data_IF_138443455856
#
_entry.id   IF_138443455856
#
_cell.length_a   1.000
_cell.length_b   1.000
_cell.length_c   1.000
_cell.angle_alpha   90.00
_cell.angle_beta   90.00
_cell.angle_gamma   90.00
#
_symmetry.space_group_name_H-M   'P 1'
#
loop_
_entity.id
_entity.type
_entity.pdbx_description
1 polymer ?
#
# COMPACT_ATOMS: atom_id res chain seq x y z
N UNK A 1 10.91 -23.45 23.63
CA UNK A 1 10.77 -23.47 22.04
C UNK A 1 12.19 -22.60 21.92
N UNK A 2 13.15 -22.81 21.15
CA UNK A 2 13.83 -22.44 20.43
C UNK A 2 14.00 -21.61 18.94
N UNK A 3 14.51 -20.80 18.84
CA UNK A 3 15.23 -19.73 17.72
C UNK A 3 15.25 -21.37 16.35
N UNK A 4 15.16 -20.66 15.47
CA UNK A 4 15.57 -21.96 14.28
C UNK A 4 15.83 -21.27 13.00
N UNK A 5 16.18 -21.07 12.15
CA UNK A 5 16.38 -20.70 10.77
C UNK A 5 15.89 -21.64 10.09
N UNK A 6 14.96 -20.98 8.79
CA UNK A 6 14.28 -21.67 7.91
C UNK A 6 15.12 -21.60 6.55
N UNK A 7 15.57 -22.84 6.15
CA UNK A 7 16.06 -22.92 4.57
C UNK A 7 14.93 -23.39 3.76
N UNK A 8 15.02 -22.77 2.71
CA UNK A 8 13.97 -22.97 1.55
C UNK A 8 14.95 -24.07 0.79
N UNK A 9 14.11 -25.31 -0.39
CA UNK A 9 14.75 -25.54 -0.92
C UNK A 9 14.14 -25.20 -2.76
N UNK A 10 15.64 -24.93 -3.40
CA UNK A 10 15.13 -24.61 -4.75
C UNK A 10 14.45 -25.94 -5.60
N UNK A 11 14.49 -27.06 -4.79
CA UNK A 11 13.41 -28.36 -5.53
C UNK A 11 12.70 -28.85 -4.43
N UNK A 12 11.42 -29.67 -4.07
CA UNK A 12 10.77 -29.88 -2.78
C UNK A 12 11.14 -31.34 -2.76
N UNK A 13 11.02 -31.56 -1.52
CA UNK A 13 11.60 -32.93 -1.21
C UNK A 13 10.20 -34.14 -1.05
N UNK A 14 10.08 -35.36 -1.60
CA UNK A 14 9.11 -35.86 -1.41
C UNK A 14 9.11 -36.71 0.14
N UNK A 15 7.86 -36.66 0.95
CA UNK A 15 7.95 -37.35 1.61
C UNK A 15 7.45 -38.74 1.65
N UNK A 16 8.28 -39.82 2.39
CA UNK A 16 8.53 -41.27 2.11
C UNK A 16 7.34 -42.12 2.20
N UNK A 17 6.47 -41.04 3.56
CA UNK A 17 4.96 -41.40 4.11
C UNK A 17 3.99 -41.01 3.24
N UNK A 18 3.51 -40.05 3.27
CA UNK A 18 2.06 -39.60 2.36
C UNK A 18 2.57 -38.91 1.03
N UNK A 19 3.95 -39.06 0.64
CA UNK A 19 3.51 -38.43 -0.63
C UNK A 19 4.16 -36.91 -0.97
N UNK A 20 3.69 -36.46 0.04
CA UNK A 20 3.49 -35.04 0.13
C UNK A 20 4.67 -34.12 -0.45
N UNK A 21 5.13 -32.75 -0.76
CA UNK A 21 6.36 -31.76 -0.49
C UNK A 21 6.62 -31.17 0.15
N UNK A 22 7.79 -31.58 0.31
CA UNK A 22 8.57 -30.49 2.03
C UNK A 22 9.19 -29.65 1.25
N UNK A 23 9.35 -28.26 1.23
CA UNK A 23 9.96 -27.37 0.55
C UNK A 23 10.82 -26.58 1.62
N UNK A 24 10.76 -26.64 2.65
CA UNK A 24 11.90 -26.50 3.86
C UNK A 24 12.30 -27.40 4.89
N UNK A 25 13.46 -26.76 5.41
CA UNK A 25 14.01 -27.35 6.91
C UNK A 25 14.02 -26.07 7.67
N UNK A 26 14.02 -26.41 8.82
CA UNK A 26 14.37 -25.97 10.52
C UNK A 26 15.76 -26.08 11.02
N UNK A 27 16.44 -25.14 10.84
CA UNK A 27 17.66 -25.55 11.29
C UNK A 27 18.23 -24.47 12.44
N UNK A 28 19.26 -25.12 13.09
CA UNK A 28 19.90 -24.61 14.37
C UNK A 28 21.49 -23.81 14.31
N UNK A 29 21.80 -24.39 13.38
CA UNK A 29 23.56 -24.76 12.71
C UNK A 29 24.16 -23.52 12.49
N UNK A 30 23.21 -21.99 12.10
CA UNK A 30 23.38 -20.90 12.04
C UNK A 30 23.33 -19.76 13.35
N UNK A 31 23.04 -18.31 13.00
CA UNK A 31 23.16 -17.24 14.04
C UNK A 31 21.92 -17.50 14.96
N UNK A 32 20.62 -18.76 14.46
CA UNK A 32 19.38 -18.69 15.01
C UNK A 32 18.82 -17.17 15.27
N UNK A 33 18.53 -16.42 14.03
CA UNK A 33 17.85 -15.58 14.22
C UNK A 33 15.96 -14.89 13.89
N UNK A 34 15.59 -16.17 13.41
CA UNK A 34 14.44 -16.51 12.73
C UNK A 34 14.59 -15.89 11.04
N UNK A 35 15.65 -16.06 10.60
CA UNK A 35 16.01 -15.49 9.23
C UNK A 35 15.03 -16.59 8.02
N UNK A 36 14.95 -16.46 6.96
CA UNK A 36 14.25 -17.02 6.26
C UNK A 36 15.79 -17.11 4.80
N UNK A 37 16.05 -18.06 4.73
CA UNK A 37 17.14 -18.37 3.87
C UNK A 37 16.89 -19.27 2.39
N UNK A 38 17.65 -18.65 1.22
CA UNK A 38 17.57 -19.14 0.19
C UNK A 38 18.76 -19.79 -0.47
N UNK A 39 19.23 -20.08 -1.41
CA UNK A 39 20.25 -20.25 -2.09
C UNK A 39 20.87 -19.45 -2.57
N UNK A 40 22.64 -19.05 -2.72
CA UNK A 40 22.95 -17.87 -2.18
C UNK A 40 22.52 -16.67 -1.45
N UNK A 41 22.06 -16.70 -0.40
CA UNK A 41 21.69 -15.73 0.74
C UNK A 41 23.11 -16.20 1.58
N UNK A 42 22.86 -14.90 2.30
CA UNK A 42 24.29 -15.00 3.67
C UNK A 42 23.87 -15.55 4.67
N UNK A 43 24.40 -16.79 5.06
CA UNK A 43 23.91 -17.33 6.39
C UNK A 43 25.15 -17.34 7.33
N UNK A 44 26.07 -17.20 7.63
CA UNK A 44 27.21 -16.51 8.77
C UNK A 44 28.13 -15.65 7.73
N UNK A 45 29.51 -15.98 8.64
CA UNK A 45 30.89 -14.92 8.28
C UNK A 45 31.24 -15.64 6.98
N UNK A 46 32.33 -14.58 5.97
CA UNK A 46 32.52 -14.93 4.99
C UNK A 46 33.83 -15.91 5.51
N UNK A 47 34.53 -16.24 6.56
CA UNK A 47 35.19 -17.29 7.14
C UNK A 47 34.79 -18.86 7.00
N UNK A 48 33.55 -18.95 7.48
CA UNK A 48 32.57 -19.63 7.63
C UNK A 48 32.24 -21.23 6.49
N UNK A 49 33.26 -22.47 6.54
CA UNK A 49 32.12 -23.43 5.50
C UNK A 49 31.89 -24.57 6.53
N UNK A 50 30.54 -24.81 6.39
CA UNK A 50 29.98 -26.30 7.12
C UNK A 50 29.06 -26.84 5.99
N UNK A 51 28.91 -27.76 6.61
CA UNK A 51 27.85 -28.86 5.84
C UNK A 51 27.40 -29.28 7.03
N UNK A 52 25.83 -28.95 7.29
CA UNK A 52 25.10 -29.58 7.91
C UNK A 52 23.96 -30.15 7.82
N UNK A 53 23.98 -31.38 8.64
CA UNK A 53 22.76 -32.60 8.27
C UNK A 53 21.39 -32.56 8.93
N UNK A 54 20.54 -32.28 8.77
CA UNK A 54 19.34 -32.13 9.12
C UNK A 54 18.16 -33.04 8.62
N UNK A 55 17.60 -33.76 9.32
CA UNK A 55 16.37 -34.61 9.39
C UNK A 55 15.40 -33.55 8.64
N UNK A 56 14.69 -33.90 7.28
CA UNK A 56 13.40 -33.39 6.89
C UNK A 56 12.24 -34.26 8.08
N UNK A 57 11.25 -32.81 8.21
CA UNK A 57 9.99 -32.69 8.56
C UNK A 57 9.29 -32.82 7.58
N UNK A 58 7.88 -33.43 7.96
CA UNK A 58 6.94 -33.27 6.92
C UNK A 58 5.33 -32.94 7.55
N UNK A 59 4.87 -31.72 7.37
CA UNK A 59 3.91 -30.60 8.11
C UNK A 59 2.79 -32.11 7.82
N UNK A 60 2.89 -32.50 6.74
CA UNK A 60 1.50 -33.25 6.69
C UNK A 60 1.22 -34.81 7.52
N UNK A 61 2.72 -34.89 7.36
CA UNK A 61 2.43 -36.39 8.38
C UNK A 61 2.95 -35.91 10.22
N UNK A 62 3.27 -34.47 10.17
CA UNK A 62 3.87 -33.88 11.44
C UNK A 62 4.60 -34.68 11.95
N UNK A 63 5.73 -35.30 11.41
CA UNK A 63 6.67 -36.63 12.01
C UNK A 63 8.08 -36.40 11.14
N UNK A 64 8.94 -36.39 11.75
CA UNK A 64 10.53 -36.24 10.37
C UNK A 64 10.27 -37.92 10.14
N UNK A 65 10.50 -37.73 8.80
CA UNK A 65 10.64 -38.81 7.58
C UNK A 65 11.81 -40.10 7.78
N UNK A 66 12.69 -40.09 8.89
CA UNK A 66 13.94 -40.59 8.56
C UNK A 66 15.16 -40.22 7.31
N UNK A 67 14.52 -39.33 6.36
CA UNK A 67 15.66 -38.91 5.31
C UNK A 67 16.49 -37.79 6.03
N UNK A 68 17.25 -37.25 5.38
CA UNK A 68 17.98 -36.11 6.10
C UNK A 68 18.56 -35.48 4.80
N UNK A 69 18.81 -34.36 4.61
CA UNK A 69 19.40 -33.31 3.73
C UNK A 69 20.86 -32.89 4.07
N UNK A 70 21.31 -32.66 3.54
CA UNK A 70 22.64 -31.82 3.76
C UNK A 70 23.01 -30.37 3.06
N UNK A 71 23.03 -29.84 4.31
CA UNK A 71 22.93 -28.25 3.96
C UNK A 71 24.31 -27.79 4.00
N UNK A 72 24.79 -27.08 2.75
CA UNK A 72 25.99 -26.55 2.43
C UNK A 72 26.45 -24.96 2.36
N UNK A 73 27.21 -24.81 2.96
CA UNK A 73 27.46 -23.43 3.14
C UNK A 73 29.20 -23.15 3.01
N UNK A 74 29.04 -22.31 2.19
CA UNK A 74 30.42 -22.11 2.06
C UNK A 74 31.16 -20.76 1.89
N UNK A 75 31.99 -20.02 2.81
CA UNK A 75 32.38 -18.58 2.82
C UNK A 75 31.00 -17.78 3.27
N UNK A 76 30.19 -18.54 3.92
CA UNK A 76 28.92 -17.50 5.12
C UNK A 76 28.05 -17.83 3.89
N UNK A 77 27.79 -18.12 2.66
CA UNK A 77 26.74 -18.09 1.57
C UNK A 77 26.08 -19.75 1.58
N UNK A 78 24.86 -19.65 1.82
CA UNK A 78 24.48 -20.56 1.39
C UNK A 78 24.77 -21.49 -0.16
N UNK A 79 25.20 -22.36 -0.57
CA UNK A 79 25.64 -22.80 -1.69
C UNK A 79 24.52 -23.95 -2.25
N UNK A 80 23.66 -24.63 -1.51
CA UNK A 80 22.71 -24.99 -1.76
C UNK A 80 22.07 -26.11 -0.83
N UNK A 81 21.74 -27.41 -1.07
CA UNK A 81 21.14 -29.09 -0.52
C UNK A 81 21.23 -30.26 -1.18
N UNK A 82 21.87 -31.16 -0.25
CA UNK A 82 22.27 -32.36 -1.31
C UNK A 82 21.86 -33.73 -0.42
N UNK A 83 21.25 -34.23 -1.42
CA UNK A 83 20.72 -35.91 -0.57
C UNK A 83 22.05 -36.80 0.08
N UNK A 84 23.86 -36.63 -0.03
CA UNK A 84 24.42 -37.28 0.32
C UNK A 84 25.40 -36.09 0.84
N UNK A 85 26.86 -36.97 1.37
CA UNK A 85 27.50 -35.85 1.92
C UNK A 85 28.55 -35.88 0.98
N UNK A 86 28.47 -36.88 0.21
CA UNK A 86 29.18 -36.67 -1.19
C UNK A 86 29.29 -35.48 -2.23
N UNK A 87 27.79 -35.55 -2.17
CA UNK A 87 27.22 -34.60 -3.28
C UNK A 87 27.60 -33.32 -2.08
N UNK A 88 27.40 -33.61 -1.45
CA UNK A 88 27.54 -31.86 -0.51
C UNK A 88 28.85 -31.42 -0.51
N UNK A 89 29.90 -32.82 -0.32
CA UNK A 89 31.34 -32.00 -0.78
C UNK A 89 31.77 -31.50 -2.23
N UNK A 90 30.91 -32.46 -3.09
CA UNK A 90 31.21 -31.70 -4.74
C UNK A 90 30.83 -30.22 -4.74
N UNK A 91 29.52 -30.30 -4.31
CA UNK A 91 28.97 -28.64 -4.27
C UNK A 91 30.33 -27.60 -3.51
N UNK A 92 30.85 -27.83 -2.55
CA UNK A 92 31.75 -27.63 -1.92
C UNK A 92 32.53 -26.88 -2.76
N UNK A 93 33.38 -28.20 -3.50
CA UNK A 93 34.45 -28.09 -4.27
C UNK A 93 34.23 -27.65 -5.59
N UNK A 94 32.83 -27.44 -6.33
CA UNK A 94 32.53 -26.99 -7.60
C UNK A 94 32.35 -25.42 -7.21
N UNK A 95 32.63 -24.79 -6.11
CA UNK A 95 32.98 -23.53 -5.72
C UNK A 95 34.18 -22.65 -6.18
N UNK A 96 34.34 -22.18 -7.45
CA UNK A 96 35.12 -21.35 -7.88
C UNK A 96 34.93 -20.23 -7.13
N UNK A 97 36.02 -18.97 -8.03
CA UNK A 97 36.12 -17.70 -7.66
C UNK A 97 35.30 -16.97 -8.26
N UNK A 98 34.94 -16.97 -9.35
CA UNK A 98 34.39 -16.59 -10.41
C UNK A 98 32.39 -16.66 -9.92
N UNK A 99 32.42 -17.87 -9.32
CA UNK A 99 30.85 -17.58 -9.24
C UNK A 99 30.65 -16.99 -7.54
N UNK A 100 31.40 -17.44 -6.81
CA UNK A 100 31.69 -16.66 -5.44
C UNK A 100 31.77 -15.21 -5.94
N UNK A 101 32.48 -14.12 -6.62
CA UNK A 101 32.75 -13.28 -7.10
C UNK A 101 31.06 -12.64 -7.71
N UNK A 102 30.67 -13.30 -8.34
CA UNK A 102 28.93 -12.79 -8.88
C UNK A 102 28.21 -13.07 -7.78
N UNK A 103 28.20 -13.90 -7.13
CA UNK A 103 27.31 -13.32 -5.75
C UNK A 103 27.45 -12.84 -4.95
N UNK A 104 28.75 -12.68 -4.87
CA UNK A 104 29.03 -11.58 -3.62
C UNK A 104 28.52 -10.07 -4.08
N UNK A 105 28.60 -9.94 -5.77
CA UNK A 105 28.47 -8.97 -6.29
C UNK A 105 26.80 -8.82 -6.04
N UNK A 106 25.81 -9.57 -6.29
CA UNK A 106 24.27 -9.89 -6.47
C UNK A 106 24.18 -9.74 -4.87
N UNK A 107 24.74 -10.01 -3.89
CA UNK A 107 24.32 -9.75 -2.33
C UNK A 107 24.94 -8.58 -2.00
N UNK A 108 25.73 -8.13 -2.58
CA UNK A 108 26.26 -6.54 -2.37
C UNK A 108 25.34 -5.20 -3.10
N UNK A 109 24.74 -5.83 -4.28
CA UNK A 109 23.82 -4.47 -5.03
C UNK A 109 22.16 -5.29 -3.86
N UNK A 110 22.30 -6.14 -3.36
CA UNK A 110 20.82 -6.42 -2.19
C UNK A 110 20.77 -5.34 -0.73
N UNK A 111 22.21 -5.37 -0.54
CA UNK A 111 22.84 -5.02 0.62
C UNK A 111 22.34 -2.97 0.52
N UNK A 112 23.53 -2.68 -0.35
CA UNK A 112 23.09 -1.55 -0.73
C UNK A 112 21.90 -1.10 -1.04
N UNK A 113 20.96 -1.42 -1.70
CA UNK A 113 19.75 -1.82 -1.94
C UNK A 113 18.98 -1.27 -0.41
N UNK A 114 19.15 -2.37 0.37
CA UNK A 114 18.34 -2.12 1.79
C UNK A 114 19.20 -1.04 2.86
N UNK A 115 20.58 -0.80 2.56
CA UNK A 115 20.73 0.49 3.29
C UNK A 115 20.18 1.76 2.57
N UNK A 116 19.85 1.72 1.17
CA UNK A 116 19.36 3.03 0.57
C UNK A 116 18.06 3.63 1.05
N UNK A 117 17.36 1.92 1.43
CA UNK A 117 15.58 1.94 2.05
C UNK A 117 15.66 2.63 3.34
N UNK A 118 16.86 1.62 4.16
CA UNK A 118 17.09 1.70 5.80
C UNK A 118 17.36 3.23 5.78
N UNK A 119 18.14 4.42 4.91
CA UNK A 119 18.76 5.78 5.22
C UNK A 119 17.65 6.03 4.73
N UNK A 120 16.57 5.85 4.07
CA UNK A 120 15.29 6.68 3.64
C UNK A 120 14.10 6.50 4.44
N UNK A 121 14.43 5.48 5.29
CA UNK A 121 13.02 5.39 6.06
C UNK A 121 13.35 6.16 7.49
N UNK A 122 14.89 6.06 7.99
CA UNK A 122 15.25 6.88 9.10
C UNK A 122 15.33 8.17 9.04
N UNK A 123 15.30 8.85 7.30
CA UNK A 123 15.50 10.22 7.00
C UNK A 123 14.45 10.83 7.18
N UNK A 124 12.76 9.86 6.96
CA UNK A 124 11.68 10.55 6.87
C UNK A 124 11.38 10.56 8.21
N UNK A 125 11.71 9.46 9.00
CA UNK A 125 11.33 9.71 10.58
C UNK A 125 12.47 10.97 10.88
N UNK A 126 13.06 11.12 10.79
CA UNK A 126 13.97 12.66 11.66
C UNK A 126 13.37 13.73 10.67
N UNK A 127 13.07 13.62 9.42
CA UNK A 127 12.30 14.83 9.05
C UNK A 127 10.80 14.77 9.47
N UNK A 128 10.00 13.72 9.78
CA UNK A 128 8.61 14.03 10.23
C UNK A 128 8.48 14.09 11.74
N UNK A 129 9.91 13.72 12.35
CA UNK A 129 9.95 14.32 13.69
C UNK A 129 10.35 16.00 13.64
N UNK A 130 11.07 16.37 13.12
CA UNK A 130 11.47 17.70 12.89
C UNK A 130 9.88 18.56 12.26
N UNK A 131 9.16 17.78 11.58
CA UNK A 131 8.44 19.06 10.82
C UNK A 131 6.70 19.36 12.06
N UNK A 132 6.73 17.98 12.93
CA UNK A 132 5.58 18.03 13.91
C UNK A 132 6.10 18.15 15.05
N UNK A 133 7.19 17.52 15.53
CA UNK A 133 7.96 17.91 16.95
C UNK A 133 8.37 19.61 16.92
N UNK A 134 9.03 19.37 16.17
CA UNK A 134 9.48 21.02 16.26
C UNK A 134 8.69 22.02 15.66
N UNK A 135 7.16 21.63 15.13
CA UNK A 135 6.26 22.56 14.95
C UNK A 135 6.41 23.39 13.33
N UNK A 136 7.07 22.83 12.40
CA UNK A 136 7.76 23.69 11.13
C UNK A 136 6.60 23.98 10.62
N UNK A 137 5.28 22.95 11.05
CA UNK A 137 4.28 22.97 9.93
C UNK A 137 3.39 24.44 9.96
N UNK A 138 3.52 24.41 11.67
CA UNK A 138 2.59 26.00 12.26
C UNK A 138 3.39 27.04 12.13
N UNK A 139 4.79 26.87 11.50
CA UNK A 139 5.22 28.61 10.89
C UNK A 139 4.64 29.51 9.83
N UNK A 140 4.41 30.81 9.84
CA UNK A 140 3.87 31.68 8.94
C UNK A 140 5.23 31.09 7.64
N UNK A 141 4.01 30.57 6.66
CA UNK A 141 4.24 30.68 5.26
C UNK A 141 4.50 31.93 4.59
N UNK A 142 5.66 32.22 4.66
CA UNK A 142 6.15 33.49 3.94
C UNK A 142 7.12 32.79 2.85
N UNK A 143 7.44 33.57 1.78
CA UNK A 143 8.05 32.73 0.55
C UNK A 143 9.79 32.30 0.89
N UNK A 144 10.20 33.14 1.56
CA UNK A 144 11.47 32.77 2.15
C UNK A 144 11.65 31.71 3.07
N UNK A 145 10.43 31.52 4.09
CA UNK A 145 10.19 30.30 5.18
C UNK A 145 10.22 29.03 3.97
N UNK A 146 9.17 29.20 2.91
CA UNK A 146 8.83 27.89 1.99
C UNK A 146 9.96 27.41 1.04
N UNK A 147 10.61 28.30 0.85
CA UNK A 147 11.53 27.93 -0.12
C UNK A 147 12.94 27.39 1.08
N UNK A 148 13.23 27.17 2.28
CA UNK A 148 13.77 26.56 2.85
C UNK A 148 13.33 25.86 3.70
N UNK A 149 12.23 25.67 3.78
CA UNK A 149 11.44 24.32 3.96
C UNK A 149 11.54 23.41 2.84
N UNK A 150 11.28 23.92 1.18
CA UNK A 150 11.42 22.49 0.56
C UNK A 150 12.81 22.04 0.63
N UNK A 151 14.05 23.05 0.90
CA UNK A 151 15.56 23.08 0.86
C UNK A 151 15.69 21.79 1.80
N UNK A 152 15.44 21.99 2.81
CA UNK A 152 15.31 21.23 4.42
C UNK A 152 14.69 20.02 4.01
N UNK A 153 13.67 19.43 3.93
CA UNK A 153 12.68 18.28 3.88
C UNK A 153 12.24 17.90 2.27
N UNK A 154 13.96 18.48 0.95
CA UNK A 154 13.76 18.47 -0.22
C UNK A 154 12.60 16.92 -0.41
N UNK A 155 13.14 15.64 0.02
CA UNK A 155 12.98 14.36 -0.58
C UNK A 155 11.80 14.14 0.40
N UNK A 156 11.12 14.51 1.37
CA UNK A 156 9.80 14.25 1.70
C UNK A 156 8.78 15.20 2.07
N UNK A 157 9.10 16.26 1.55
CA UNK A 157 8.47 17.81 1.41
C UNK A 157 6.78 17.48 1.24
N UNK A 158 6.66 16.50 -0.12
CA UNK A 158 5.09 16.45 -0.49
C UNK A 158 4.56 15.29 0.49
N UNK A 159 5.31 14.65 1.29
CA UNK A 159 4.73 13.59 2.21
C UNK A 159 4.02 14.24 3.72
N UNK A 160 5.07 15.39 3.76
CA UNK A 160 5.04 16.01 4.79
C UNK A 160 3.52 17.56 4.78
N UNK A 161 3.71 17.97 3.80
CA UNK A 161 3.11 19.28 3.23
C UNK A 161 1.92 19.03 2.80
N UNK A 162 0.68 19.26 3.37
CA UNK A 162 -0.47 19.31 2.84
C UNK A 162 -0.87 17.74 3.92
N UNK A 163 -0.24 17.17 4.60
CA UNK A 163 -1.08 15.94 5.22
C UNK A 163 -1.31 16.74 6.69
N UNK A 164 -2.05 16.18 7.15
CA UNK A 164 -3.50 16.49 8.69
C UNK A 164 -3.03 16.03 9.67
N UNK A 165 -2.14 15.21 9.86
CA UNK A 165 -1.26 14.61 11.11
C UNK A 165 -0.07 13.86 10.29
N UNK A 166 0.70 13.64 11.42
CA UNK A 166 2.04 12.47 11.35
C UNK A 166 1.41 10.77 10.47
N UNK A 167 0.28 10.89 10.88
CA UNK A 167 0.19 9.25 10.62
C UNK A 167 -0.45 9.57 8.96
N UNK A 168 -1.05 10.17 8.39
CA UNK A 168 -1.31 10.49 7.41
C UNK A 168 -0.14 10.49 6.63
N UNK A 169 1.25 11.46 7.09
CA UNK A 169 2.16 11.60 6.28
C UNK A 169 3.55 10.33 6.56
N UNK A 170 3.17 9.12 7.46
CA UNK A 170 3.29 8.08 7.35
C UNK A 170 2.57 7.21 6.40
N UNK A 171 1.22 7.25 6.01
CA UNK A 171 0.70 6.82 4.97
C UNK A 171 1.06 7.20 3.48
N UNK A 172 0.95 8.40 3.28
CA UNK A 172 1.61 9.04 1.78
C UNK A 172 3.35 8.20 1.41
N UNK A 173 4.06 8.12 2.73
CA UNK A 173 5.64 8.21 2.52
C UNK A 173 5.40 5.82 2.04
N UNK A 174 4.74 5.87 2.80
CA UNK A 174 4.58 4.44 2.96
C UNK A 174 3.49 4.01 1.39
N UNK A 175 2.91 4.57 1.14
CA UNK A 175 2.35 4.57 -0.35
C UNK A 175 2.87 4.46 -1.21
N UNK A 176 3.85 5.86 -1.13
CA UNK A 176 4.62 6.12 -1.85
C UNK A 176 5.73 5.06 -2.58
N UNK A 177 5.94 4.74 -1.30
CA UNK A 177 7.42 3.64 -1.22
C UNK A 177 6.43 2.21 -2.19
N UNK A 178 5.61 1.44 -1.81
CA UNK A 178 5.38 0.38 -1.96
C UNK A 178 4.67 0.68 -3.43
N UNK A 179 4.42 1.78 -4.16
CA UNK A 179 3.57 1.96 -5.19
C UNK A 179 5.00 2.05 -6.16
N UNK A 180 5.79 2.58 -6.10
CA UNK A 180 7.38 2.85 -6.49
C UNK A 180 7.86 1.21 -6.55
N UNK A 181 8.01 0.24 -5.38
CA UNK A 181 8.85 -0.93 -5.81
C UNK A 181 8.09 -1.63 -6.50
N UNK A 182 6.46 -1.88 -6.16
CA UNK A 182 5.25 -2.41 -7.36
C UNK A 182 5.90 -1.94 -8.79
N UNK A 183 5.63 -0.93 -9.32
CA UNK A 183 6.44 -0.05 -10.55
C UNK A 183 7.73 -0.44 -10.86
N UNK A 184 8.41 -0.93 -9.95
CA UNK A 184 10.32 -1.46 -10.31
C UNK A 184 10.22 -3.15 -10.10
N UNK A 185 9.76 -3.77 -9.80
CA UNK A 185 8.76 -5.24 -10.26
C UNK A 185 8.19 -5.17 -11.32
N UNK A 186 6.90 -4.66 -12.18
CA UNK A 186 6.66 -4.48 -13.21
C UNK A 186 8.02 -4.05 -14.12
N UNK A 187 8.19 -3.15 -14.53
CA UNK A 187 9.78 -2.99 -14.99
C UNK A 187 10.41 -4.01 -15.03
N UNK A 188 10.95 -5.11 -14.22
CA UNK A 188 11.56 -5.98 -14.46
C UNK A 188 11.02 -7.22 -14.79
N UNK A 189 10.03 -7.63 -14.67
CA UNK A 189 9.22 -8.12 -14.92
C UNK A 189 8.93 -8.08 -17.05
N UNK A 190 9.10 -6.86 -16.89
CA UNK A 190 9.21 -6.53 -18.63
C UNK A 190 7.87 -6.04 -19.08
N UNK A 191 6.81 -5.49 -18.48
CA UNK A 191 5.79 -4.95 -18.84
C UNK A 191 6.28 -3.54 -19.23
N UNK A 192 5.59 -3.43 -20.82
CA UNK A 192 5.65 -1.64 -21.60
C UNK A 192 4.39 -0.96 -21.37
N UNK A 193 3.40 -1.53 -21.32
CA UNK A 193 2.33 -1.16 -21.18
C UNK A 193 1.54 -1.33 -19.72
N UNK A 194 0.66 -0.15 -19.48
CA UNK A 194 -0.05 -0.10 -18.85
C UNK A 194 -1.25 0.38 -18.75
N UNK A 195 -2.17 -0.74 -18.46
CA UNK A 195 -3.46 -0.15 -18.92
C UNK A 195 -4.74 0.40 -17.69
N UNK A 196 -5.07 1.46 -17.72
CA UNK A 196 -5.54 1.99 -17.15
C UNK A 196 -7.36 2.66 -17.28
N UNK A 197 -8.11 2.36 -16.17
CA UNK A 197 -9.25 2.26 -16.43
C UNK A 197 -10.28 3.63 -15.33
N UNK A 198 -11.09 4.02 -15.11
CA UNK A 198 -12.09 4.74 -14.66
C UNK A 198 -12.76 3.81 -13.58
N UNK A 199 -13.49 4.06 -12.52
CA UNK A 199 -14.31 2.77 -11.83
C UNK A 199 -15.55 3.54 -11.80
N UNK A 200 -15.78 4.76 -12.26
CA UNK A 200 -17.35 4.84 -12.45
C UNK A 200 -17.41 5.54 -13.97
N UNK A 201 -18.74 5.49 -14.59
CA UNK A 201 -18.97 5.73 -15.76
C UNK A 201 -19.13 7.19 -15.83
N UNK A 202 -17.75 7.91 -16.45
CA UNK A 202 -17.88 9.16 -16.53
C UNK A 202 -19.02 10.00 -17.75
N UNK A 203 -19.96 10.95 -16.78
CA UNK A 203 -20.87 11.65 -17.02
C UNK A 203 -20.13 13.07 -17.63
N UNK A 204 -18.66 13.24 -17.58
CA UNK A 204 -18.57 14.74 -17.34
C UNK A 204 -17.86 14.40 -19.42
N UNK A 205 -18.43 16.02 -19.72
CA UNK A 205 -18.05 16.03 -21.40
C UNK A 205 -17.13 16.29 -21.54
N UNK A 206 -16.17 15.62 -22.85
CA UNK A 206 -15.18 15.88 -23.20
C UNK A 206 -15.59 17.44 -23.63
N UNK A 207 -13.78 18.12 -22.75
CA UNK A 207 -13.84 19.33 -22.89
C UNK A 207 -13.65 20.21 -21.88
N UNK A 208 -14.01 19.43 -20.75
CA UNK A 208 -14.85 20.61 -19.36
C UNK A 208 -13.46 20.73 -18.90
N UNK A 209 -13.43 21.84 -18.00
CA UNK A 209 -12.34 22.86 -17.75
C UNK A 209 -12.22 22.42 -16.26
N UNK A 210 -12.84 22.12 -15.64
CA UNK A 210 -12.98 21.70 -14.36
C UNK A 210 -13.25 20.34 -13.83
N UNK A 211 -12.41 19.41 -13.67
CA UNK A 211 -12.51 18.13 -13.53
C UNK A 211 -11.34 17.19 -12.56
N UNK A 212 -11.70 16.58 -11.79
CA UNK A 212 -10.45 15.54 -11.28
C UNK A 212 -11.14 13.95 -11.55
N UNK A 213 -10.83 13.17 -11.61
CA UNK A 213 -10.57 12.10 -11.78
C UNK A 213 -9.68 10.46 -11.02
N UNK A 214 -10.54 10.01 -10.50
CA UNK A 214 -9.29 8.42 -9.90
C UNK A 214 -9.57 7.36 -11.07
N UNK A 215 -7.95 6.88 -11.16
CA UNK A 215 -7.24 6.31 -11.97
C UNK A 215 -7.68 4.89 -11.44
N UNK A 216 -7.26 3.83 -12.42
CA UNK A 216 -7.38 2.23 -11.35
C UNK A 216 -6.47 2.02 -12.26
N UNK A 217 -4.97 0.92 -11.74
CA UNK A 217 -4.43 -0.03 -12.28
C UNK A 217 -4.55 -1.33 -11.80
N UNK A 218 -5.11 -2.31 -12.01
CA UNK A 218 -4.82 -3.69 -11.57
C UNK A 218 -3.83 -3.88 -10.48
N UNK A 219 -2.28 -3.84 -11.07
CA UNK A 219 -1.25 -4.48 -10.64
C UNK A 219 -1.01 -3.99 -9.53
N UNK A 220 -0.90 -2.69 -10.24
CA UNK A 220 -0.83 -1.69 -8.98
C UNK A 220 -1.52 -1.79 -8.00
N UNK A 221 -2.76 -1.67 -7.82
CA UNK A 221 -3.49 -1.25 -6.50
C UNK A 221 -3.58 -3.02 -5.92
N UNK A 222 -3.37 -3.90 -6.57
CA UNK A 222 -3.41 -5.37 -6.04
C UNK A 222 -1.77 -5.58 -5.12
N UNK A 223 -0.88 -5.35 -6.09
CA UNK A 223 0.50 -5.29 -5.14
C UNK A 223 0.36 -4.23 -3.94
N UNK A 224 -0.21 -2.96 -3.94
CA UNK A 224 0.31 -1.78 -2.89
C UNK A 224 -1.31 -1.79 -2.01
N UNK A 225 -2.09 -2.77 -2.04
CA UNK A 225 -3.55 -2.73 -1.38
C UNK A 225 -4.08 -1.05 -1.47
N UNK A 226 -4.29 -0.83 -2.81
CA UNK A 226 -4.87 0.88 -3.44
C UNK A 226 -6.34 0.21 -3.36
N UNK A 227 -7.16 1.30 -2.93
CA UNK A 227 -8.51 1.84 -3.71
C UNK A 227 -8.45 2.38 -5.14
N UNK A 228 -7.91 2.91 -5.11
CA UNK A 228 -7.10 3.93 -6.73
C UNK A 228 -5.87 4.54 -6.91
N UNK A 229 -5.30 4.13 -7.98
CA UNK A 229 -3.63 4.14 -8.31
C UNK A 229 -3.24 5.65 -8.50
N UNK A 230 -4.23 6.67 -9.18
CA UNK A 230 -3.58 7.74 -9.55
C UNK A 230 -5.14 8.96 -9.26
N UNK A 231 -5.27 10.37 -9.08
CA UNK A 231 -5.82 10.96 -9.10
C UNK A 231 -5.23 11.79 -10.11
N UNK A 232 -5.90 12.29 -11.30
CA UNK A 232 -5.74 13.44 -12.18
C UNK A 232 -6.87 14.61 -11.67
N UNK A 233 -5.96 15.67 -11.61
CA UNK A 233 -7.16 16.94 -11.38
C UNK A 233 -6.73 17.91 -11.88
N UNK A 234 -7.58 18.57 -12.65
CA UNK A 234 -7.85 19.70 -13.39
C UNK A 234 -7.39 20.90 -12.91
N UNK A 235 -6.07 21.65 -13.16
CA UNK A 235 -5.99 23.20 -12.02
C UNK A 235 -6.67 23.85 -11.53
N UNK A 236 -8.15 24.45 -12.49
CA UNK A 236 -9.01 24.95 -12.42
C UNK A 236 -10.11 24.28 -11.20
N UNK A 237 -10.40 22.78 -11.11
CA UNK A 237 -10.65 22.42 -10.27
C UNK A 237 -10.09 22.38 -9.05
N UNK A 238 -8.71 22.48 -8.89
CA UNK A 238 -8.02 22.19 -7.52
C UNK A 238 -7.74 24.29 -7.29
N UNK A 239 -7.73 25.31 -7.90
CA UNK A 239 -8.07 26.34 -7.52
C UNK A 239 -9.62 26.53 -7.32
N UNK A 240 -10.69 26.12 -7.32
CA UNK A 240 -11.84 25.90 -6.51
C UNK A 240 -11.95 25.45 -5.31
N UNK A 241 -11.23 24.24 -5.05
CA UNK A 241 -11.15 23.61 -3.95
C UNK A 241 -10.48 24.65 -3.31
N UNK A 242 -9.89 25.33 -3.31
CA UNK A 242 -8.81 26.66 -2.69
C UNK A 242 -7.49 25.35 -2.26
N UNK A 243 -7.18 24.51 -2.74
CA UNK A 243 -5.90 23.49 -2.34
C UNK A 243 -5.04 23.94 -3.23
N UNK A 244 -3.71 23.86 -3.18
CA UNK A 244 -2.40 23.97 -3.46
C UNK A 244 -1.73 22.80 -4.19
N UNK A 245 -1.33 22.65 -5.05
CA UNK A 245 -0.61 21.81 -6.10
C UNK A 245 0.53 20.81 -5.02
N UNK A 246 1.35 21.95 -3.99
CA UNK A 246 2.15 21.45 -2.81
C UNK A 246 1.81 20.46 -1.64
N UNK A 247 0.95 20.59 -1.38
CA UNK A 247 -0.24 20.37 -0.25
C UNK A 247 -0.39 18.51 -0.67
N UNK A 248 -0.29 18.46 -2.31
CA UNK A 248 -1.50 17.09 -2.69
C UNK A 248 -0.03 16.32 -2.91
N UNK A 249 -0.63 14.78 -2.35
CA UNK A 249 0.08 13.61 -2.37
C UNK A 249 0.69 13.55 -3.27
N UNK A 250 1.96 12.52 -3.93
CA UNK A 250 2.60 12.59 -5.21
C UNK A 250 1.75 11.75 -6.04
N UNK A 251 0.94 10.95 -5.65
CA UNK A 251 0.29 10.19 -6.98
C UNK A 251 -1.20 11.06 -7.52
N UNK A 252 -1.49 12.30 -7.31
CA UNK A 252 -2.36 13.11 -7.68
C UNK A 252 -1.67 14.54 -8.58
N UNK A 253 -1.87 13.99 -9.99
CA UNK A 253 -1.38 14.84 -10.85
C UNK A 253 -2.21 15.66 -11.44
N UNK A 254 -1.73 17.33 -11.16
CA UNK A 254 -2.37 18.29 -11.71
C UNK A 254 -1.90 18.36 -12.98
N UNK A 255 -2.91 18.97 -14.15
CA UNK A 255 -3.44 18.97 -15.42
C UNK A 255 -3.63 20.63 -15.83
N UNK A 256 -3.30 21.01 -16.76
CA UNK A 256 -4.03 22.37 -16.86
C UNK A 256 -4.82 22.29 -18.03
N UNK A 257 -4.91 21.47 -19.09
CA UNK A 257 -6.10 20.47 -20.25
C UNK A 257 -7.02 20.53 -19.79
N UNK A 258 -7.83 20.57 -20.57
CA UNK A 258 -9.52 20.02 -20.96
C UNK A 258 -9.75 18.29 -20.93
N UNK A 259 -10.67 18.06 -20.06
CA UNK A 259 -10.57 16.75 -19.65
C UNK A 259 -10.60 15.60 -21.03
N UNK A 260 -9.59 14.94 -21.34
CA UNK A 260 -10.00 13.56 -22.08
C UNK A 260 -9.36 13.03 -22.20
N UNK A 261 -9.38 11.38 -22.61
CA UNK A 261 -8.33 10.44 -21.74
C UNK A 261 -7.35 10.10 -22.21
N UNK A 262 -6.71 11.14 -23.60
CA UNK A 262 -5.60 11.37 -23.95
C UNK A 262 -4.45 12.39 -22.79
N UNK A 263 -5.59 13.39 -22.29
CA UNK A 263 -4.87 14.28 -21.24
C UNK A 263 -4.45 13.35 -19.84
N UNK A 264 -5.41 12.22 -19.93
CA UNK A 264 -4.88 11.45 -18.38
C UNK A 264 -4.04 10.55 -18.58
N UNK A 265 -4.19 10.06 -19.83
CA UNK A 265 -2.38 8.87 -20.51
C UNK A 265 -1.46 9.70 -20.17
N UNK A 266 -1.30 10.99 -20.95
CA UNK A 266 -0.49 11.66 -20.82
C UNK A 266 -0.17 12.30 -19.88
N UNK A 267 -0.73 12.47 -18.56
CA UNK A 267 -0.78 13.20 -17.40
C UNK A 267 0.44 11.84 -16.62
N UNK A 268 0.12 10.86 -16.33
CA UNK A 268 0.14 9.76 -16.02
C UNK A 268 1.78 9.12 -16.50
N UNK A 269 1.79 9.07 -17.80
CA UNK A 269 3.16 8.67 -18.24
C UNK A 269 4.16 9.82 -18.20
N UNK A 270 4.00 10.96 -18.02
CA UNK A 270 4.90 11.93 -17.81
C UNK A 270 5.39 11.81 -16.00
N UNK A 271 3.98 11.91 -15.58
CA UNK A 271 4.49 11.35 -14.15
C UNK A 271 5.70 9.87 -13.62
N UNK A 272 5.02 9.20 -14.48
CA UNK A 272 6.11 7.67 -15.02
C UNK A 272 7.57 8.41 -15.06
N UNK A 273 7.48 9.13 -16.54
CA UNK A 273 9.34 9.33 -17.22
C UNK A 273 9.77 9.64 -15.87
N UNK A 274 8.98 11.07 -14.89
CA UNK A 274 9.98 11.80 -13.59
C UNK A 274 10.48 10.74 -13.08
N UNK A 275 10.12 9.54 -12.57
CA UNK A 275 10.56 8.41 -11.76
C UNK A 275 11.26 7.37 -12.70
N UNK A 276 11.76 7.82 -14.39
CA UNK A 276 12.46 6.91 -14.76
C UNK A 276 11.85 5.76 -15.46
N UNK A 277 10.83 5.96 -15.74
CA UNK A 277 9.82 4.33 -16.24
C UNK A 277 9.68 4.87 -17.40
N UNK A 278 9.60 4.35 -18.66
CA UNK A 278 9.42 4.07 -19.96
C UNK A 278 7.79 3.78 -20.49
N UNK A 279 7.13 3.65 -19.51
CA UNK A 279 5.78 2.64 -19.43
C UNK A 279 4.93 3.39 -20.95
N UNK A 280 4.22 2.80 -21.71
CA UNK A 280 3.18 3.38 -22.21
C UNK A 280 1.72 3.33 -21.31
N UNK A 281 0.89 4.14 -21.52
CA UNK A 281 -0.43 4.45 -20.64
C UNK A 281 -1.41 3.94 -21.97
N UNK A 282 -2.59 3.21 -21.55
CA UNK A 282 -3.69 3.02 -22.15
C UNK A 282 -4.45 2.89 -21.78
N UNK A 283 -5.58 4.15 -22.37
CA UNK A 283 -6.96 3.82 -21.40
C UNK A 283 -7.83 2.30 -21.81
N UNK A 284 -8.48 1.43 -21.03
CA UNK A 284 -9.59 0.81 -21.34
C UNK A 284 -10.96 0.84 -20.39
N UNK A 285 -11.68 0.38 -20.56
CA UNK A 285 -12.89 0.31 -20.89
C UNK A 285 -12.91 -0.50 -19.35
N UNK A 286 -13.97 -0.34 -18.59
CA UNK A 286 -14.22 -1.14 -17.35
C UNK A 286 -14.58 -2.66 -17.63
N UNK A 287 -15.14 -3.00 -18.60
CA UNK A 287 -15.73 -4.11 -18.72
C UNK A 287 -14.33 -5.03 -19.50
N UNK A 288 -13.22 -4.17 -19.96
CA UNK A 288 -12.08 -4.91 -19.96
C UNK A 288 -10.95 -4.91 -19.05
N UNK A 289 -11.24 -4.45 -18.05
CA UNK A 289 -10.54 -3.93 -16.81
C UNK A 289 -10.58 -5.73 -16.09
N UNK A 290 -9.91 -6.23 -15.65
CA UNK A 290 -9.86 -7.09 -14.13
C UNK A 290 -10.39 -6.93 -13.17
N UNK A 291 -10.55 -5.83 -12.92
CA UNK A 291 -10.95 -5.07 -11.57
C UNK A 291 -9.94 -4.99 -10.82
N UNK A 292 -9.71 -4.18 -9.73
CA UNK A 292 -9.15 -4.46 -8.65
C UNK A 292 -9.65 -3.66 -7.21
N UNK A 293 -8.78 -4.14 -6.27
CA UNK A 293 -10.14 -3.25 -4.97
C UNK A 293 -11.46 -3.92 -5.00
N UNK A 294 -12.13 -2.65 -4.63
CA UNK A 294 -13.10 -2.73 -4.51
C UNK A 294 -14.28 -3.41 -5.37
N UNK A 295 -14.12 -2.90 -6.91
CA UNK A 295 -14.06 -3.31 -7.85
C UNK A 295 -14.31 -5.07 -8.06
N UNK A 296 -13.23 -5.53 -7.83
CA UNK A 296 -13.01 -6.91 -8.07
C UNK A 296 -14.16 -7.79 -6.82
N UNK A 297 -14.17 -7.26 -5.55
CA UNK A 297 -14.92 -7.69 -4.50
C UNK A 297 -15.98 -7.77 -5.16
N UNK A 298 -16.49 -6.81 -5.66
CA UNK A 298 -18.06 -6.48 -6.12
C UNK A 298 -18.33 -7.35 -7.52
N UNK A 299 -17.41 -7.65 -8.55
CA UNK A 299 -17.49 -8.24 -9.45
C UNK A 299 -17.58 -9.75 -8.96
N UNK A 300 -16.65 -10.06 -7.71
CA UNK A 300 -16.67 -11.26 -7.72
C UNK A 300 -18.17 -11.64 -6.87
N UNK A 301 -18.57 -10.78 -6.33
CA UNK A 301 -20.21 -11.08 -5.50
C UNK A 301 -21.27 -11.21 -6.49
N UNK A 302 -20.83 -10.21 -7.88
CA UNK A 302 -22.23 -10.28 -8.46
C UNK A 302 -21.67 -11.65 -9.39
N UNK A 303 -20.75 -12.16 -9.71
CA UNK A 303 -20.86 -13.82 -10.12
C UNK A 303 -21.78 -14.81 -9.05
N UNK A 304 -21.39 -14.40 -7.87
CA UNK A 304 -21.65 -15.58 -7.04
C UNK A 304 -23.22 -14.81 -6.70
N UNK A 305 -23.95 -14.17 -7.41
CA UNK A 305 -25.54 -13.29 -7.20
C UNK A 305 -26.15 -14.08 -8.05
N UNK A 306 -25.72 -13.88 -9.53
CA UNK A 306 -25.73 -14.64 -10.92
C UNK A 306 -25.86 -16.01 -10.84
N UNK A 307 -25.82 -16.25 -9.86
CA UNK A 307 -25.80 -18.13 -9.81
C UNK A 307 -27.61 -17.99 -8.45
N UNK A 308 -27.97 -16.54 -8.89
CA UNK A 308 -29.52 -16.53 -7.94
C UNK A 308 -29.99 -14.98 -8.44
N UNK A 309 -30.31 -15.17 -9.59
CA UNK A 309 -31.12 -14.00 -10.83
C UNK A 309 -30.55 -13.01 -11.11
N UNK A 310 -29.72 -12.22 -12.29
CA UNK A 310 -29.49 -11.41 -12.52
C UNK A 310 -30.13 -10.17 -12.08
N UNK A 311 -28.76 -9.38 -10.99
CA UNK A 311 -29.00 -7.97 -11.06
C UNK A 311 -28.58 -6.95 -11.85
N UNK A 312 -29.23 -5.48 -12.44
CA UNK A 312 -28.87 -4.62 -13.01
C UNK A 312 -28.07 -3.47 -12.51
N UNK A 313 -27.14 -3.22 -13.75
CA UNK A 313 -25.50 -2.46 -13.44
C UNK A 313 -26.11 -1.00 -12.84
N UNK A 314 -26.87 -0.47 -12.59
CA UNK A 314 -27.96 0.51 -12.07
C UNK A 314 -27.83 0.29 -10.35
N UNK A 315 -28.30 -1.07 -9.93
CA UNK A 315 -27.76 -1.58 -8.37
C UNK A 315 -26.58 -1.07 -8.53
N UNK A 316 -25.43 -2.23 -8.97
CA UNK A 316 -24.30 -2.43 -8.96
C UNK A 316 -23.48 -1.18 -8.06
N UNK A 317 -23.90 -0.04 -9.24
CA UNK A 317 -23.61 1.39 -8.64
C UNK A 317 -24.13 1.82 -7.34
N UNK A 318 -25.04 2.02 -7.06
CA UNK A 318 -25.94 2.08 -6.03
C UNK A 318 -25.05 1.32 -4.77
N UNK A 319 -24.87 -0.08 -5.02
CA UNK A 319 -24.68 -1.03 -4.11
C UNK A 319 -22.87 -0.23 -3.70
N UNK A 320 -22.51 0.26 -4.73
CA UNK A 320 -21.10 0.49 -4.75
C UNK A 320 -21.13 1.81 -3.71
N UNK A 321 -21.78 3.00 -3.88
CA UNK A 321 -22.04 3.95 -3.29
C UNK A 321 -22.03 3.75 -1.69
N UNK A 322 -23.13 2.66 -1.10
CA UNK A 322 -23.60 1.79 -0.27
C UNK A 322 -22.43 1.27 0.43
N UNK A 323 -21.97 0.77 -0.47
CA UNK A 323 -20.35 -0.35 0.36
C UNK A 323 -19.44 1.18 1.04
N UNK A 324 -19.06 1.73 0.25
CA UNK A 324 -17.71 2.82 0.08
C UNK A 324 -18.38 3.34 1.92
N UNK A 325 -19.66 3.84 1.85
CA UNK A 325 -20.38 4.44 3.12
C UNK A 325 -20.27 3.88 3.72
N UNK A 326 -20.68 2.76 4.21
CA UNK A 326 -20.46 1.41 4.91
C UNK A 326 -18.90 1.15 5.66
N UNK A 327 -18.30 1.43 4.54
CA UNK A 327 -16.71 0.67 4.71
C UNK A 327 -16.03 2.17 5.46
N UNK A 328 -16.19 3.16 4.95
CA UNK A 328 -15.48 4.02 5.81
C UNK A 328 -16.00 4.56 7.17
N UNK A 329 -17.90 4.18 7.36
CA UNK A 329 -18.26 3.73 8.23
C UNK A 329 -17.47 2.99 9.52
N UNK A 330 -17.18 1.87 9.05
CA UNK A 330 -16.46 0.88 9.60
C UNK A 330 -15.08 1.15 9.88
N UNK A 331 -14.16 1.73 9.07
CA UNK A 331 -13.18 2.49 9.10
C UNK A 331 -12.89 3.68 10.40
N UNK A 332 -14.38 4.19 10.29
CA UNK A 332 -14.07 5.40 11.54
C UNK A 332 -14.90 4.63 12.70
N UNK A 333 -15.62 3.57 13.02
CA UNK A 333 -15.43 2.80 14.19
C UNK A 333 -14.32 2.04 14.55
N UNK A 334 -13.58 1.95 13.69
CA UNK A 334 -12.18 1.11 14.36
C UNK A 334 -11.52 1.63 14.47
N UNK A 335 -11.51 3.36 14.40
CA UNK A 335 -10.76 4.30 14.89
C UNK A 335 -11.25 4.68 16.28
N UNK A 336 -11.93 4.20 17.23
CA UNK A 336 -12.38 4.18 18.51
C UNK A 336 -12.69 5.66 18.88
N UNK A 337 -12.64 6.62 18.33
CA UNK A 337 -12.86 8.22 18.31
C UNK A 337 -14.20 8.31 19.83
N UNK A 338 -14.26 7.62 20.41
CA UNK A 338 -15.88 7.58 20.96
C UNK A 338 -16.12 8.84 21.63
N UNK A 339 -15.88 10.37 21.17
CA UNK A 339 -16.43 10.89 21.76
C UNK A 339 -16.40 12.18 20.27
N UNK A 340 -17.83 12.17 20.59
CA UNK A 340 -17.82 13.33 19.54
C UNK A 340 -18.55 13.09 18.12
N UNK A 341 -19.12 11.88 17.56
CA UNK A 341 -20.00 11.84 16.42
C UNK A 341 -21.37 10.75 16.56
N UNK A 342 -22.27 10.94 16.05
CA UNK A 342 -23.41 10.37 16.72
C UNK A 342 -23.90 9.99 14.73
N UNK A 343 -24.36 8.95 14.75
CA UNK A 343 -24.95 8.16 13.59
C UNK A 343 -26.50 7.99 13.68
N UNK A 344 -27.47 8.34 12.59
CA UNK A 344 -29.12 7.77 12.59
C UNK A 344 -29.16 8.18 11.05
N UNK A 345 -29.87 6.76 11.08
CA UNK A 345 -30.27 6.30 9.86
C UNK A 345 -29.61 7.34 8.38
N UNK A 346 -28.64 6.92 8.40
CA UNK A 346 -27.90 6.96 7.41
C UNK A 346 -27.27 8.56 7.46
N UNK A 347 -26.97 9.22 8.10
CA UNK A 347 -26.51 10.68 8.60
C UNK A 347 -26.06 10.78 9.56
N UNK A 348 -24.36 11.75 9.88
CA UNK A 348 -23.60 11.83 10.56
C UNK A 348 -23.77 13.27 11.33
N UNK A 349 -23.24 13.06 12.76
CA UNK A 349 -23.58 14.14 13.45
C UNK A 349 -21.81 14.29 13.91
N UNK A 350 -21.61 15.76 13.96
CA UNK A 350 -20.66 15.92 14.53
C UNK A 350 -20.71 17.00 15.54
N UNK A 351 -19.51 17.20 16.43
CA UNK A 351 -19.75 17.79 17.84
C UNK A 351 -18.64 18.43 18.22
N UNK A 352 -18.52 19.71 18.71
CA UNK A 352 -17.79 20.09 18.66
C UNK A 352 -17.49 20.85 20.18
N UNK A 353 -16.99 21.49 21.09
CA UNK A 353 -17.31 22.25 21.90
C UNK A 353 -17.21 23.60 21.70
N UNK A 354 -17.87 24.52 21.74
CA UNK A 354 -18.16 26.13 21.71
C UNK A 354 -17.59 26.59 23.14
N UNK A 355 -16.62 26.91 23.24
CA UNK A 355 -15.65 27.56 24.70
C UNK A 355 -16.10 28.97 24.88
N UNK A 356 -16.96 29.59 24.03
CA UNK A 356 -17.36 31.08 24.32
C UNK A 356 -18.91 31.04 24.81
N UNK A 357 -19.81 29.98 24.60
CA UNK A 357 -20.93 29.66 24.76
C UNK A 357 -21.55 28.45 26.20
N UNK A 358 -20.48 27.90 26.23
CA UNK A 358 -20.82 26.50 27.33
C UNK A 358 -21.48 25.88 26.82
N UNK A 359 -21.44 25.32 25.39
CA UNK A 359 -22.52 24.43 24.42
C UNK A 359 -21.70 23.69 23.75
N UNK A 360 -22.20 22.52 23.15
CA UNK A 360 -21.72 21.51 22.33
C UNK A 360 -22.33 21.89 20.94
N UNK A 361 -21.36 22.38 19.87
CA UNK A 361 -22.44 22.73 18.73
C UNK A 361 -21.84 21.11 17.75
N UNK A 362 -23.17 20.77 17.23
CA UNK A 362 -23.25 20.19 15.79
C UNK A 362 -23.55 20.34 14.85
N UNK A 363 -22.72 19.69 13.92
CA UNK A 363 -23.75 19.55 12.18
C UNK A 363 -24.05 18.62 11.47
N UNK A 364 -24.84 18.14 10.73
CA UNK A 364 -25.82 17.14 10.17
C UNK A 364 -24.68 16.97 9.14
N UNK A 365 -23.57 16.18 8.66
CA UNK A 365 -23.39 15.43 7.67
C UNK A 365 -24.34 14.71 6.70
N UNK A 366 -23.79 15.31 5.18
CA UNK A 366 -24.79 14.30 4.54
C UNK A 366 -25.75 14.70 3.92
N UNK A 367 -26.33 16.49 4.45
CA UNK A 367 -27.07 16.67 3.70
C UNK A 367 -26.36 17.87 2.63
N UNK A 368 -27.45 18.64 1.58
CA UNK A 368 -27.31 20.15 1.07
C UNK A 368 -27.57 21.24 1.65
N UNK A 369 -28.33 20.79 2.44
CA UNK A 369 -28.87 21.87 3.60
C UNK A 369 -27.72 22.22 5.00
N UNK A 370 -27.31 23.12 5.70
CA UNK A 370 -26.62 23.14 6.42
C UNK A 370 -27.21 23.24 7.52
N UNK A 371 -27.78 21.60 8.28
CA UNK A 371 -28.51 21.67 9.67
C UNK A 371 -27.15 21.90 11.18
N UNK A 372 -27.53 22.89 11.89
CA UNK A 372 -26.55 22.83 13.01
C UNK A 372 -27.85 22.46 14.41
N UNK A 373 -27.27 21.51 15.03
CA UNK A 373 -28.00 21.74 16.47
C UNK A 373 -27.35 22.03 17.55
N UNK A 374 -27.40 22.21 18.71
CA UNK A 374 -26.68 22.70 19.48
C UNK A 374 -27.21 21.98 21.16
N UNK A 375 -26.34 21.70 22.03
CA UNK A 375 -27.36 21.29 23.41
C UNK A 375 -26.16 21.35 24.51
N UNK A 376 -26.22 21.18 25.98
CA UNK A 376 -25.03 21.71 27.00
C UNK A 376 -25.02 19.97 27.30
N UNK A 377 -25.46 19.33 26.41
CA UNK A 377 -25.00 17.42 27.25
C UNK A 377 -25.03 16.97 26.24
N UNK A 378 -23.92 15.87 25.42
CA UNK A 378 -23.83 14.72 24.21
C UNK A 378 -25.20 14.11 24.16
N UNK A 379 -26.10 14.28 25.38
CA UNK A 379 -27.56 13.23 25.10
C UNK A 379 -28.33 14.70 24.62
N UNK A 380 -28.16 15.89 24.91
CA UNK A 380 -29.06 16.35 24.71
C UNK A 380 -28.73 16.82 23.13
N UNK A 381 -27.77 16.85 22.46
CA UNK A 381 -27.08 16.94 21.69
C UNK A 381 -27.35 15.92 20.41
N UNK A 382 -27.74 14.42 21.04
CA UNK A 382 -27.71 13.06 20.01
C UNK A 382 -29.08 13.12 19.71
N UNK A 383 -30.17 13.68 20.66
CA UNK A 383 -31.64 13.90 20.53
C UNK A 383 -31.85 14.53 19.50
N UNK A 384 -31.02 15.79 19.53
CA UNK A 384 -31.52 16.94 18.82
C UNK A 384 -30.84 16.89 17.07
N UNK A 385 -29.78 16.29 17.01
CA UNK A 385 -29.61 15.85 15.59
C UNK A 385 -30.42 14.69 14.86
N UNK A 386 -31.19 13.68 16.06
CA UNK A 386 -31.97 12.76 15.28
C UNK A 386 -32.91 13.50 15.04
N UNK A 387 -33.70 14.42 16.03
CA UNK A 387 -35.05 15.45 15.58
C UNK A 387 -34.81 16.00 14.22
N UNK A 388 -33.57 16.83 14.07
CA UNK A 388 -33.18 17.38 12.50
C UNK A 388 -33.19 16.34 11.87
N UNK A 389 -32.16 15.15 11.31
CA UNK A 389 -32.17 14.06 10.72
C UNK A 389 -33.72 13.74 10.34
N UNK A 390 -34.94 13.69 11.25
CA UNK A 390 -36.49 13.23 11.04
C UNK A 390 -36.90 14.18 10.24
N UNK A 391 -36.47 15.18 10.63
CA UNK A 391 -37.23 16.45 9.83
C UNK A 391 -37.00 16.73 8.28
N UNK A 392 -35.88 16.40 7.99
CA UNK A 392 -34.95 16.80 6.89
C UNK A 392 -35.93 15.44 5.83
N UNK A 393 -35.79 14.17 6.46
CA UNK A 393 -36.57 13.66 5.70
C UNK A 393 -37.96 13.20 5.47
N UNK A 394 -38.43 14.22 6.07
CA UNK A 394 -40.26 14.86 5.91
C UNK A 394 -40.44 15.97 5.07
N UNK A 395 -39.18 16.46 4.87
CA UNK A 395 -39.29 17.66 3.66
C UNK A 395 -39.07 16.88 2.25
#
# INVERSE_FOLDING_TARGET
MGMFDTIYFDKAYTCPVCQGEIHSVQVKAFENMLEDYHVKDCVGHAEEIKIVKEELFCDNCSKFTGKSVYIVAGRGILLGTADTLEEAKKLLNDLNLEKLVLWYHDLYRRYISERGDKESYEGFLEDLREWYGERVHERPETDTEIKRQRLQFIWNWRHLKGALNPVESVERFLTHKKMMGALDELWKEGHEILDIYYAEEMSMSQGEESWSVDVYQDELNERCDLNWTWTVISKKELEQDGEKEEELPEWEVVVEELFSDEVVCKAIEKWLRNWRYEFSVRMVELEQARGSGLIKQLKERAVESEKVEGVSMEMLEKEMEEEEIKSSAEFIEARGDKRKVFYYEGFYGSLVADVESDRLLGKVEGTDEDFVYEGRTVRECEQRFREEVSRYKKK
#
